data_IF_642676360529
#
_entry.id   IF_642676360529
#
_cell.length_a   1.000
_cell.length_b   1.000
_cell.length_c   1.000
_cell.angle_alpha   90.00
_cell.angle_beta   90.00
_cell.angle_gamma   90.00
#
_symmetry.space_group_name_H-M   'P 1'
#
loop_
_entity.id
_entity.type
_entity.pdbx_description
1 polymer ?
#
# COMPACT_ATOMS: atom_id res chain seq x y z
N UNK A 1 3.41 12.98 -11.94
CA UNK A 1 4.15 14.32 -11.07
C UNK A 1 4.53 13.33 -9.72
N UNK A 2 5.68 13.97 -9.02
CA UNK A 2 6.14 13.62 -8.49
C UNK A 2 6.14 14.68 -6.96
N UNK A 3 5.88 14.09 -5.75
CA UNK A 3 5.62 14.61 -4.66
C UNK A 3 6.58 14.25 -3.81
N UNK A 4 7.44 14.66 -2.95
CA UNK A 4 8.47 14.39 -1.65
C UNK A 4 7.40 13.95 -0.88
N UNK A 5 8.25 13.14 0.23
CA UNK A 5 7.88 12.55 1.58
C UNK A 5 8.06 13.44 2.35
N UNK A 6 7.14 13.74 3.57
CA UNK A 6 7.69 14.28 4.54
C UNK A 6 7.70 13.64 5.66
N UNK A 7 7.17 12.45 5.94
CA UNK A 7 7.39 11.21 7.39
C UNK A 7 6.62 9.92 6.72
N UNK A 8 7.52 9.21 7.56
CA UNK A 8 7.63 7.70 6.97
C UNK A 8 6.89 6.99 8.63
N UNK A 9 6.21 6.32 8.80
CA UNK A 9 5.21 6.19 9.86
C UNK A 9 5.53 4.43 9.89
N UNK A 10 6.34 3.73 9.72
CA UNK A 10 6.34 2.34 9.78
C UNK A 10 5.40 1.72 11.27
N UNK A 11 4.96 0.65 11.28
CA UNK A 11 4.42 0.11 11.85
C UNK A 11 5.54 -0.25 13.59
N UNK A 12 4.79 -0.35 14.64
CA UNK A 12 6.06 -0.53 15.99
C UNK A 12 6.75 -1.79 15.80
N UNK A 13 5.73 -3.00 15.32
CA UNK A 13 5.82 -4.16 15.45
C UNK A 13 6.42 -5.08 14.37
N UNK A 14 7.19 -3.69 13.60
CA UNK A 14 7.84 -4.55 12.32
C UNK A 14 9.54 -4.66 12.54
N UNK A 15 9.87 -5.57 12.59
CA UNK A 15 11.22 -5.94 13.32
C UNK A 15 12.01 -6.19 12.06
N UNK A 16 12.32 -5.53 11.24
CA UNK A 16 13.30 -5.73 9.84
C UNK A 16 12.49 -7.58 8.77
N UNK A 17 12.05 -8.36 9.27
CA UNK A 17 11.23 -9.65 9.18
C UNK A 17 10.33 -9.18 8.64
N UNK A 18 9.31 -9.44 7.40
CA UNK A 18 8.06 -9.41 6.76
C UNK A 18 6.82 -10.37 7.77
N UNK A 19 7.25 -10.68 9.22
CA UNK A 19 6.79 -11.60 9.29
C UNK A 19 5.55 -10.78 10.06
N UNK A 20 5.90 -9.89 10.46
CA UNK A 20 4.67 -9.44 11.54
C UNK A 20 4.82 -7.47 10.89
N UNK A 21 3.59 -7.16 11.10
CA UNK A 21 3.46 -5.58 11.22
C UNK A 21 4.33 -4.92 9.67
N UNK A 22 4.03 -5.87 8.74
CA UNK A 22 4.73 -5.25 7.10
C UNK A 22 3.77 -4.10 6.65
N UNK A 23 3.68 -2.83 7.17
CA UNK A 23 2.67 -1.70 6.92
C UNK A 23 3.61 -0.49 7.18
N UNK A 24 3.84 0.51 6.52
CA UNK A 24 3.79 1.47 7.29
C UNK A 24 2.81 2.63 6.10
N UNK A 25 2.88 4.29 7.14
CA UNK A 25 2.14 5.11 6.63
C UNK A 25 3.56 5.90 6.05
N UNK A 26 3.22 6.32 4.75
CA UNK A 26 3.98 7.64 4.13
C UNK A 26 3.05 9.44 3.97
N UNK A 27 3.51 9.91 4.73
CA UNK A 27 2.67 11.09 4.98
C UNK A 27 3.30 12.03 3.57
N UNK A 28 2.58 12.42 2.56
CA UNK A 28 3.16 13.44 1.60
C UNK A 28 3.35 15.08 2.37
N UNK A 29 4.26 15.85 1.66
CA UNK A 29 4.72 16.80 2.41
C UNK A 29 3.40 17.96 1.70
N UNK A 30 2.67 17.92 1.28
CA UNK A 30 1.51 18.33 1.07
C UNK A 30 0.66 17.14 0.48
N UNK A 31 -0.59 17.88 0.43
CA UNK A 31 -1.90 17.10 -0.21
C UNK A 31 -2.04 16.93 -1.96
N UNK A 32 -2.38 16.01 -2.57
CA UNK A 32 -2.16 15.84 -3.48
C UNK A 32 -3.67 15.98 -4.02
N UNK A 33 -3.57 16.88 -5.66
CA UNK A 33 -4.61 17.04 -5.52
C UNK A 33 -5.60 15.97 -6.89
N UNK A 34 -6.98 15.26 -6.35
CA UNK A 34 -7.82 14.91 -6.85
C UNK A 34 -7.71 14.87 -8.04
N UNK A 35 -7.94 13.75 -8.84
CA UNK A 35 -8.80 13.88 -10.66
C UNK A 35 -9.38 12.34 -11.10
N UNK A 36 -9.84 12.07 -12.59
CA UNK A 36 -10.13 11.13 -12.99
C UNK A 36 -9.35 10.16 -12.83
N UNK A 37 -7.74 10.19 -12.87
CA UNK A 37 -7.06 9.55 -13.03
C UNK A 37 -6.25 9.01 -11.11
N UNK A 38 -6.40 9.73 -10.62
CA UNK A 38 -5.68 9.91 -9.04
C UNK A 38 -7.02 10.07 -7.86
N UNK A 39 -6.69 9.02 -7.49
CA UNK A 39 -8.03 8.90 -5.95
C UNK A 39 -7.79 7.75 -5.13
N UNK A 40 -8.03 8.06 -3.86
CA UNK A 40 -7.78 7.06 -2.77
C UNK A 40 -8.64 5.80 -3.05
N UNK A 41 -8.27 4.63 -2.53
CA UNK A 41 -8.43 3.26 -2.04
C UNK A 41 -9.78 3.44 -1.14
N UNK A 42 -10.55 2.33 -0.92
CA UNK A 42 -11.45 2.40 0.16
C UNK A 42 -10.49 1.30 1.01
N UNK A 43 -10.64 1.37 2.10
CA UNK A 43 -9.79 1.06 3.65
C UNK A 43 -10.83 -0.37 3.94
N UNK A 44 -10.57 -1.36 4.04
CA UNK A 44 -11.41 -2.82 4.55
C UNK A 44 -12.29 -2.73 5.43
N UNK A 45 -13.41 -2.68 5.88
CA UNK A 45 -13.96 -2.65 7.17
C UNK A 45 -13.34 -3.58 8.00
N UNK A 46 -13.06 -2.83 9.25
CA UNK A 46 -12.74 -4.03 10.43
C UNK A 46 -13.53 -5.29 10.65
N UNK A 47 -12.34 -6.46 10.88
CA UNK A 47 -12.73 -7.56 10.60
C UNK A 47 -13.84 -8.41 9.13
N UNK A 48 -13.44 -7.99 8.11
CA UNK A 48 -13.20 -7.90 6.88
C UNK A 48 -12.62 -9.28 6.48
N UNK A 49 -13.56 -10.44 6.02
CA UNK A 49 -12.75 -11.18 5.54
C UNK A 49 -12.89 -11.83 4.50
N UNK A 50 -12.01 -12.38 3.59
CA UNK A 50 -12.27 -12.69 1.87
C UNK A 50 -12.14 -14.43 2.26
N UNK A 51 -13.61 -14.59 1.48
CA UNK A 51 -13.28 -16.01 1.62
C UNK A 51 -12.50 -16.95 0.38
N UNK A 52 -12.60 -18.15 0.23
CA UNK A 52 -11.72 -18.53 -0.57
C UNK A 52 -12.34 -18.73 -1.82
N UNK A 53 -11.71 -18.53 -3.00
CA UNK A 53 -12.13 -18.45 -4.27
C UNK A 53 -12.45 -16.94 -4.32
N UNK A 54 -12.68 -15.20 -3.84
CA UNK A 54 -12.50 -14.57 -4.08
C UNK A 54 -11.80 -13.87 -5.19
N UNK A 55 -12.26 -13.01 -6.29
CA UNK A 55 -11.00 -12.74 -7.33
C UNK A 55 -11.31 -11.49 -6.70
N UNK A 56 -9.60 -11.78 -6.72
CA UNK A 56 -8.77 -10.05 -6.13
C UNK A 56 -7.59 -9.92 -7.79
N UNK A 57 -7.25 -8.62 -7.74
CA UNK A 57 -6.17 -8.11 -8.54
C UNK A 57 -5.24 -7.29 -7.75
N UNK A 58 -4.16 -7.61 -8.08
CA UNK A 58 -2.92 -6.97 -7.61
C UNK A 58 -1.73 -6.19 -9.05
N UNK A 59 -1.73 -5.37 -8.85
CA UNK A 59 -0.99 -4.36 -10.01
C UNK A 59 0.57 -3.70 -9.43
N UNK A 60 1.14 -3.93 -10.52
CA UNK A 60 2.37 -3.17 -10.02
C UNK A 60 3.34 -3.16 -11.16
N UNK A 61 5.00 -2.46 -11.15
CA UNK A 61 5.47 -2.96 -12.01
C UNK A 61 6.41 -3.46 -11.87
N UNK A 62 6.48 -4.92 -10.77
CA UNK A 62 7.49 -6.07 -10.68
C UNK A 62 7.95 -6.88 -11.88
N UNK A 63 9.04 -7.69 -11.55
CA UNK A 63 9.14 -8.57 -12.27
C UNK A 63 8.37 -9.29 -13.16
N UNK A 64 7.81 -9.86 -14.40
CA UNK A 64 6.79 -10.40 -15.16
C UNK A 64 7.44 -11.63 -15.32
N UNK A 65 8.74 -12.08 -15.03
CA UNK A 65 9.85 -13.65 -15.49
C UNK A 65 10.22 -13.61 -13.71
N UNK A 66 10.68 -14.55 -13.61
CA UNK A 66 11.76 -14.97 -12.78
C UNK A 66 13.10 -14.83 -13.12
N UNK A 67 13.97 -14.34 -12.26
CA UNK A 67 15.70 -14.35 -12.52
C UNK A 67 15.25 -13.15 -13.21
N UNK A 68 15.18 -12.12 -12.71
CA UNK A 68 15.61 -10.69 -13.53
C UNK A 68 16.83 -10.37 -13.31
#
# INVERSE_FOLDING_TARGET
VAVPLGRLLPHPAYAGEATSGDIALAELVRPVAFSASVLPVCLPSAGLRFPPGTRCVATGWGDIKEGG
#
